data_IF_535040140143
#
_entry.id   IF_535040140143
#
_cell.length_a   1.000
_cell.length_b   1.000
_cell.length_c   1.000
_cell.angle_alpha   90.00
_cell.angle_beta   90.00
_cell.angle_gamma   90.00
#
_symmetry.space_group_name_H-M   'P 1'
#
loop_
_entity.id
_entity.type
_entity.pdbx_description
1 polymer ?
#
# COMPACT_ATOMS: atom_id res chain seq x y z
N UNK A 1 14.55 16.23 -5.35
CA UNK A 1 14.19 16.29 -6.82
C UNK A 1 13.16 15.15 -6.23
N UNK A 2 11.55 15.89 -7.32
CA UNK A 2 11.07 14.16 -7.22
C UNK A 2 11.00 13.23 -7.84
N UNK A 3 10.68 12.03 -7.27
CA UNK A 3 11.68 10.61 -7.99
C UNK A 3 10.41 10.47 -8.93
N UNK A 4 10.73 10.08 -10.10
CA UNK A 4 9.81 9.91 -11.08
C UNK A 4 9.76 8.46 -11.33
N UNK A 5 8.61 7.78 -11.49
CA UNK A 5 8.28 6.40 -12.12
C UNK A 5 6.98 6.25 -13.34
N UNK A 6 7.79 5.95 -14.26
CA UNK A 6 7.16 5.88 -15.86
C UNK A 6 6.14 5.28 -15.81
N UNK A 7 5.60 4.20 -14.97
CA UNK A 7 4.53 3.50 -14.91
C UNK A 7 3.77 4.54 -13.88
N UNK A 8 3.76 5.30 -13.14
CA UNK A 8 2.88 6.09 -12.29
C UNK A 8 2.75 7.42 -12.79
N UNK A 9 1.63 8.22 -13.52
CA UNK A 9 2.70 8.92 -14.20
C UNK A 9 2.12 10.34 -13.43
N UNK A 10 1.70 10.57 -11.94
CA UNK A 10 1.08 11.47 -11.46
C UNK A 10 2.23 11.85 -10.24
N UNK A 11 3.35 10.84 -10.79
CA UNK A 11 4.48 11.10 -10.10
C UNK A 11 5.39 12.13 -11.12
N UNK A 12 5.56 12.64 -11.49
CA UNK A 12 5.88 14.01 -12.69
C UNK A 12 7.10 14.83 -12.34
N UNK A 13 8.25 15.56 -13.28
CA UNK A 13 8.86 16.61 -12.61
C UNK A 13 7.47 17.50 -11.99
N UNK A 14 8.07 18.19 -10.96
CA UNK A 14 7.24 19.04 -9.77
C UNK A 14 5.85 18.70 -9.62
N UNK A 15 5.14 17.46 -9.63
CA UNK A 15 4.06 17.12 -8.92
C UNK A 15 4.20 16.51 -8.07
N UNK A 16 2.96 16.45 -7.15
CA UNK A 16 3.02 16.62 -5.80
C UNK A 16 1.93 16.21 -5.34
N UNK A 17 1.22 14.93 -5.97
CA UNK A 17 0.05 13.90 -5.80
C UNK A 17 -0.06 14.31 -4.38
N UNK A 18 -1.64 14.29 -3.99
CA UNK A 18 -2.78 14.06 -2.95
C UNK A 18 -3.03 12.56 -2.50
N UNK A 19 -2.68 11.93 -1.78
CA UNK A 19 -2.84 10.69 -1.91
C UNK A 19 -3.82 10.51 -0.47
N UNK A 20 -5.01 10.06 -1.39
CA UNK A 20 -6.01 9.24 0.35
C UNK A 20 -5.31 7.87 0.77
N UNK A 21 -5.03 7.45 1.75
CA UNK A 21 -4.71 6.51 2.26
C UNK A 21 -5.92 5.47 2.44
N UNK A 22 -5.46 4.11 2.20
CA UNK A 22 -6.66 2.95 2.55
C UNK A 22 -6.90 2.94 3.97
N UNK A 23 -8.15 2.98 4.37
CA UNK A 23 -9.03 3.11 5.69
C UNK A 23 -10.04 2.30 5.92
N UNK A 24 -9.71 0.85 6.21
CA UNK A 24 -11.13 0.07 6.75
C UNK A 24 -12.16 0.80 7.28
N UNK A 25 -13.41 0.32 6.29
CA UNK A 25 -14.80 0.64 6.66
C UNK A 25 -14.97 3.06 6.98
N UNK A 26 -13.61 3.14 5.89
CA UNK A 26 -13.99 4.56 5.71
C UNK A 26 -13.85 4.93 4.06
N UNK A 27 -12.84 4.06 3.40
CA UNK A 27 -12.65 4.95 2.19
C UNK A 27 -13.12 3.82 0.83
N UNK A 28 -14.72 3.76 1.30
CA UNK A 28 -15.76 3.13 0.63
C UNK A 28 -15.75 4.11 -0.76
N UNK A 29 -16.72 3.57 -1.99
CA UNK A 29 -16.78 4.24 -3.29
C UNK A 29 -17.36 5.64 -3.05
N UNK A 30 -18.27 5.91 -1.40
CA UNK A 30 -18.94 7.26 -1.40
C UNK A 30 -17.70 8.26 -1.08
N UNK A 31 -17.30 7.83 -0.16
CA UNK A 31 -16.04 8.81 0.49
C UNK A 31 -15.19 8.69 -0.46
N UNK A 32 -14.67 8.41 -1.10
CA UNK A 32 -13.78 8.11 -2.01
C UNK A 32 -14.14 9.04 -3.18
N UNK A 33 -15.29 9.15 -3.47
CA UNK A 33 -15.38 10.26 -4.65
C UNK A 33 -15.86 11.56 -3.97
N UNK A 34 -15.88 11.93 -3.09
CA UNK A 34 -16.10 13.18 -1.82
C UNK A 34 -14.74 13.63 -1.91
N UNK A 35 -13.82 12.51 -1.46
CA UNK A 35 -12.38 12.89 -1.40
C UNK A 35 -11.96 13.63 -2.77
N UNK A 36 -12.11 12.33 -3.91
CA UNK A 36 -11.71 13.40 -4.90
C UNK A 36 -12.11 14.57 -5.36
N UNK A 37 -13.50 14.95 -5.15
CA UNK A 37 -14.36 16.34 -5.57
C UNK A 37 -13.33 17.47 -4.56
N UNK A 38 -13.01 16.52 -3.67
CA UNK A 38 -12.30 17.88 -2.77
C UNK A 38 -10.43 18.29 -3.22
N UNK A 39 -10.17 17.07 -4.31
CA UNK A 39 -8.77 17.50 -4.95
C UNK A 39 -7.71 15.97 -4.32
N UNK A 40 -7.94 14.80 -4.11
CA UNK A 40 -7.25 14.11 -4.23
C UNK A 40 -6.98 13.27 -5.29
N UNK A 41 -6.02 13.32 -5.44
CA UNK A 41 -5.06 13.05 -6.93
C UNK A 41 -5.39 11.66 -7.11
N UNK A 42 -4.70 10.78 -6.19
CA UNK A 42 -4.51 9.27 -6.63
C UNK A 42 -5.64 8.95 -5.35
N UNK A 43 -6.19 7.64 -5.52
CA UNK A 43 -6.66 6.87 -4.07
C UNK A 43 -6.42 5.71 -4.13
N UNK A 44 -6.85 5.02 -3.09
CA UNK A 44 -6.91 3.02 -2.87
C UNK A 44 -7.68 2.59 -2.38
N UNK A 45 -8.28 1.82 -2.86
CA UNK A 45 -9.60 0.85 -1.85
C UNK A 45 -9.28 0.67 -0.60
N UNK A 46 -10.10 0.40 0.39
CA UNK A 46 -9.97 -0.61 1.48
C UNK A 46 -9.49 -1.71 0.94
N UNK A 47 -8.46 -2.48 2.62
CA UNK A 47 -7.04 -3.33 2.27
C UNK A 47 -8.58 -4.89 2.17
N UNK A 48 -8.43 -5.74 1.25
CA UNK A 48 -9.41 -6.99 1.03
C UNK A 48 -8.20 -8.05 1.38
N UNK A 49 -8.77 -9.22 1.92
CA UNK A 49 -8.03 -10.32 1.76
C UNK A 49 -7.91 -11.04 0.71
N UNK A 50 -6.57 -11.40 0.43
CA UNK A 50 -6.21 -12.56 -1.08
C UNK A 50 -7.32 -13.93 -0.97
N UNK A 51 -7.54 -14.47 0.39
CA UNK A 51 -8.39 -15.67 0.07
C UNK A 51 -9.89 -15.13 0.11
N UNK A 52 -10.38 -14.04 0.64
CA UNK A 52 -11.82 -13.60 0.51
C UNK A 52 -12.11 -13.57 -1.82
N UNK A 53 -10.87 -12.82 -1.79
CA UNK A 53 -11.10 -12.60 -3.35
C UNK A 53 -11.26 -14.09 -4.28
N UNK A 54 -10.25 -14.60 -3.55
CA UNK A 54 -10.15 -16.23 -4.51
C UNK A 54 -11.61 -16.82 -4.37
N UNK A 55 -12.30 -16.94 -3.42
CA UNK A 55 -12.96 -18.01 -2.60
C UNK A 55 -14.57 -16.79 -3.75
N UNK A 56 -14.48 -15.70 -4.14
CA UNK A 56 -15.15 -15.29 -4.67
C UNK A 56 -16.42 -14.51 -3.96
N UNK A 57 -15.57 -13.75 -3.12
CA UNK A 57 -16.80 -13.27 -1.49
C UNK A 57 -17.26 -12.12 -2.25
N UNK A 58 -18.75 -11.92 -2.26
CA UNK A 58 -19.22 -10.78 -2.95
C UNK A 58 -18.78 -9.67 -2.45
N UNK A 59 -18.93 -9.74 -0.77
CA UNK A 59 -18.32 -8.60 -0.22
C UNK A 59 -16.97 -8.09 -0.22
N UNK A 60 -16.17 -9.05 -0.33
CA UNK A 60 -14.63 -8.62 -0.88
C UNK A 60 -14.60 -8.45 -2.11
N UNK A 61 -15.49 -8.42 -3.09
CA UNK A 61 -15.43 -7.88 -4.94
C UNK A 61 -16.11 -6.50 -4.69
N UNK A 62 -17.39 -6.46 -4.00
CA UNK A 62 -17.58 -5.06 -3.50
C UNK A 62 -16.46 -3.96 -3.52
N UNK A 63 -15.68 -4.36 -1.80
CA UNK A 63 -14.79 -3.49 -1.51
C UNK A 63 -13.79 -3.06 -2.47
N UNK A 64 -13.65 -3.61 -3.99
CA UNK A 64 -12.50 -2.91 -4.59
C UNK A 64 -13.37 -2.39 -6.00
N UNK A 65 -14.17 -2.12 -5.70
CA UNK A 65 -14.75 -1.75 -6.54
C UNK A 65 -14.88 -0.33 -6.54
N UNK A 66 -14.81 0.65 -8.08
CA UNK A 66 -14.53 2.16 -8.22
C UNK A 66 -15.19 2.01 -9.39
N UNK A 67 -15.17 3.80 -9.48
CA UNK A 67 -15.94 4.22 -10.62
C UNK A 67 -14.62 4.84 -11.62
N UNK A 68 -15.07 5.28 -13.12
CA UNK A 68 -13.58 6.00 -13.84
C UNK A 68 -13.83 7.15 -13.26
N UNK A 69 -14.55 7.96 -12.63
CA UNK A 69 -13.86 9.15 -12.21
C UNK A 69 -13.55 9.49 -10.80
N UNK A 70 -13.06 8.19 -10.33
CA UNK A 70 -12.25 8.23 -9.29
C UNK A 70 -10.58 7.63 -9.68
N UNK A 71 -10.46 7.54 -10.91
CA UNK A 71 -9.30 7.13 -11.43
C UNK A 71 -8.28 8.46 -11.24
N UNK A 72 -6.75 7.84 -10.82
CA UNK A 72 -6.01 6.87 -11.07
C UNK A 72 -6.41 5.78 -9.58
N UNK A 73 -7.08 4.58 -9.65
CA UNK A 73 -7.57 4.19 -8.48
C UNK A 73 -6.09 2.79 -8.39
N UNK A 74 -5.70 2.33 -6.97
CA UNK A 74 -5.25 1.45 -6.58
C UNK A 74 -6.19 0.37 -6.14
N UNK A 75 -5.75 -0.42 -6.20
CA UNK A 75 -6.49 -1.68 -5.06
C UNK A 75 -5.43 -2.14 -4.47
N UNK A 76 -6.00 -2.25 -2.96
CA UNK A 76 -5.10 -2.73 -2.08
C UNK A 76 -5.22 -4.40 -1.48
N UNK A 77 -4.26 -5.01 -1.47
CA UNK A 77 -4.99 -6.52 -0.96
C UNK A 77 -3.63 -6.66 0.00
N UNK A 78 -4.31 -7.84 1.20
CA UNK A 78 -3.69 -8.50 2.18
C UNK A 78 -3.29 -9.97 2.18
N UNK A 79 -2.64 -10.63 2.48
CA UNK A 79 -2.48 -12.02 2.88
C UNK A 79 -1.21 -12.31 3.55
N UNK A 80 -0.75 -13.94 3.51
CA UNK A 80 0.36 -13.91 4.43
C UNK A 80 1.21 -15.26 3.46
N UNK A 81 -0.38 -15.98 2.29
CA UNK A 81 0.57 -17.26 1.19
C UNK A 81 1.02 -16.19 0.21
N UNK A 82 2.27 -16.77 -0.26
CA UNK A 82 2.58 -16.22 -1.11
C UNK A 82 1.60 -16.68 -2.73
N UNK A 83 1.56 -17.43 -2.89
CA UNK A 83 0.49 -18.30 -3.79
C UNK A 83 -0.59 -17.56 -3.73
N UNK A 84 -1.59 -17.69 -2.82
CA UNK A 84 -2.77 -16.54 -2.63
C UNK A 84 -3.05 -15.32 -2.76
N UNK A 85 -1.83 -14.82 -2.81
CA UNK A 85 -1.30 -13.42 -2.90
C UNK A 85 -1.25 -12.78 -4.36
N UNK A 86 -0.23 -13.87 -5.09
CA UNK A 86 0.04 -14.21 -6.83
C UNK A 86 -1.41 -14.00 -7.44
N UNK A 87 -2.60 -15.08 -6.80
CA UNK A 87 -3.79 -15.29 -7.58
C UNK A 87 -4.88 -14.36 -7.40
N UNK A 88 -5.03 -13.51 -6.29
CA UNK A 88 -5.35 -12.77 -6.28
C UNK A 88 -5.52 -11.64 -6.72
N UNK A 89 -3.82 -11.08 -6.76
CA UNK A 89 -3.08 -10.30 -7.30
C UNK A 89 -3.94 -10.33 -9.19
N UNK A 90 -3.70 -11.54 -9.21
CA UNK A 90 -3.94 -11.53 -10.89
C UNK A 90 -5.86 -11.34 -10.86
N UNK A 91 -6.63 -11.89 -10.61
CA UNK A 91 -8.05 -11.76 -10.47
C UNK A 91 -8.18 -10.26 -10.24
N UNK A 92 -7.93 -9.66 -9.88
CA UNK A 92 -8.11 -8.31 -9.46
C UNK A 92 -7.59 -7.45 -10.33
N UNK A 93 -6.72 -7.54 -10.94
CA UNK A 93 -6.15 -7.23 -11.98
C UNK A 93 -6.74 -7.64 -13.52
N UNK A 94 -7.52 -8.79 -13.91
CA UNK A 94 -8.47 -8.96 -15.32
C UNK A 94 -9.91 -8.61 -14.66
N UNK A 95 -9.98 -8.57 -13.72
CA UNK A 95 -11.78 -8.33 -13.23
C UNK A 95 -12.08 -6.64 -12.94
N UNK A 96 -11.18 -5.87 -12.10
CA UNK A 96 -11.08 -4.60 -12.15
C UNK A 96 -10.03 -3.62 -12.53
N UNK A 97 -8.99 -4.65 -13.50
CA UNK A 97 -8.60 -3.33 -13.80
C UNK A 97 -7.79 -2.24 -13.41
N UNK A 98 -7.52 -1.76 -12.07
CA UNK A 98 -7.24 -1.07 -11.72
C UNK A 98 -5.58 -0.20 -11.95
N UNK A 99 -5.59 1.20 -11.88
CA UNK A 99 -3.87 1.53 -12.26
C UNK A 99 -2.96 1.19 -11.51
N UNK A 100 -3.17 0.36 -10.72
CA UNK A 100 -1.94 -0.22 -9.59
C UNK A 100 -2.40 -1.06 -8.97
N UNK A 101 -2.12 -2.36 -8.40
CA UNK A 101 -2.16 -2.96 -7.25
C UNK A 101 -1.09 -2.30 -5.83
N UNK A 102 -1.89 -2.84 -5.07
CA UNK A 102 -1.44 -2.08 -3.90
C UNK A 102 -0.91 -3.47 -2.71
N UNK A 103 0.17 -2.99 -1.71
CA UNK A 103 0.71 -4.45 -0.71
C UNK A 103 0.12 -3.87 0.33
N UNK A 104 -0.36 -4.29 1.14
CA UNK A 104 -0.76 -3.94 2.59
C UNK A 104 0.55 -4.62 3.81
N UNK A 105 1.27 -4.15 4.48
CA UNK A 105 2.35 -4.24 5.37
C UNK A 105 2.21 -3.35 6.97
N UNK A 106 0.85 -2.40 6.31
CA UNK A 106 0.96 -1.64 7.60
C UNK A 106 -0.29 -1.56 8.18
N UNK A 107 -1.27 -2.52 8.29
CA UNK A 107 -2.16 -2.86 9.17
C UNK A 107 -2.32 -3.20 10.84
N UNK A 108 -2.56 -2.64 11.66
CA UNK A 108 -2.11 -3.28 12.64
C UNK A 108 -3.35 -3.85 13.34
N UNK A 109 -4.39 -4.49 12.96
CA UNK A 109 -5.62 -5.07 13.01
C UNK A 109 -5.14 -6.24 13.60
N UNK A 110 -5.90 -6.63 15.27
CA UNK A 110 -5.14 -7.84 15.52
C UNK A 110 -5.52 -9.44 15.00
N UNK A 111 -6.83 -9.51 13.96
CA UNK A 111 -7.36 -10.25 13.22
C UNK A 111 -6.48 -10.29 12.03
N UNK A 112 -6.06 -9.51 11.52
CA UNK A 112 -4.93 -9.35 10.19
C UNK A 112 -3.51 -10.04 10.80
N UNK A 113 -3.02 -9.78 12.16
CA UNK A 113 -1.65 -9.96 12.45
C UNK A 113 -1.86 -11.67 12.90
N UNK A 114 -3.07 -11.99 13.42
CA UNK A 114 -2.98 -13.31 13.94
C UNK A 114 -2.47 -14.31 12.42
N UNK A 115 -3.26 -13.66 11.17
CA UNK A 115 -3.19 -14.46 9.83
C UNK A 115 -1.29 -14.21 9.53
N UNK A 116 -0.60 -13.87 10.21
CA UNK A 116 0.65 -13.35 9.88
C UNK A 116 0.83 -12.33 8.64
N UNK A 117 -0.33 -11.37 8.15
CA UNK A 117 -0.76 -10.42 7.70
C UNK A 117 -0.32 -9.29 8.33
N UNK A 118 -0.57 -8.25 6.74
CA UNK A 118 -0.31 -7.05 7.42
C UNK A 118 0.76 -6.88 7.98
N UNK A 119 0.86 -5.85 9.20
CA UNK A 119 2.01 -5.01 9.83
C UNK A 119 2.88 -6.04 10.24
N UNK A 120 2.18 -7.31 10.64
CA UNK A 120 2.74 -8.46 11.35
C UNK A 120 3.80 -9.18 10.45
N UNK A 121 4.06 -9.03 9.05
CA UNK A 121 5.11 -9.56 7.89
C UNK A 121 6.05 -8.65 8.42
N UNK A 122 6.60 -7.63 8.56
CA UNK A 122 7.49 -6.76 9.37
C UNK A 122 8.23 -7.64 10.56
N UNK A 123 7.66 -8.35 10.78
CA UNK A 123 8.70 -9.36 11.60
C UNK A 123 9.27 -10.49 11.13
N UNK A 124 8.38 -10.94 9.59
CA UNK A 124 9.15 -12.12 8.68
C UNK A 124 9.59 -11.46 7.71
N UNK A 125 10.53 -10.44 7.50
CA UNK A 125 10.85 -9.61 6.28
C UNK A 125 11.23 -10.96 5.08
N UNK A 126 11.54 -12.32 5.41
CA UNK A 126 11.74 -13.00 4.19
C UNK A 126 10.47 -13.26 3.49
N UNK A 127 9.14 -13.64 4.61
CA UNK A 127 7.80 -14.25 3.53
C UNK A 127 7.66 -12.48 3.25
N UNK A 128 7.77 -11.73 3.43
CA UNK A 128 6.72 -10.42 3.16
C UNK A 128 7.92 -10.28 1.69
N UNK A 129 9.28 -10.62 0.93
CA UNK A 129 10.03 -10.59 -0.13
C UNK A 129 9.12 -11.67 -0.89
N UNK A 130 9.10 -12.82 -0.03
CA UNK A 130 8.07 -14.32 -0.88
C UNK A 130 6.91 -13.40 -2.08
N UNK A 131 6.09 -13.17 -0.73
CA UNK A 131 5.20 -12.42 -0.90
C UNK A 131 5.18 -11.41 -2.07
N UNK A 132 5.81 -10.60 -2.12
CA UNK A 132 6.34 -9.14 -3.18
C UNK A 132 6.31 -9.77 -4.58
N UNK A 133 7.54 -10.69 -4.67
CA UNK A 133 7.88 -11.49 -5.29
C UNK A 133 7.27 -12.41 -6.57
N UNK A 134 6.06 -13.26 -5.95
CA UNK A 134 4.97 -13.95 -6.20
C UNK A 134 4.23 -12.89 -6.76
N UNK A 135 3.79 -12.08 -6.46
CA UNK A 135 2.65 -11.09 -6.44
C UNK A 135 2.87 -10.47 -8.04
N UNK A 136 4.61 -9.79 -8.62
CA UNK A 136 5.36 -9.06 -9.06
C UNK A 136 5.16 -9.77 -10.52
N UNK A 137 5.62 -11.42 -10.18
CA UNK A 137 5.71 -12.48 -11.15
C UNK A 137 4.51 -12.89 -11.65
N UNK A 138 3.51 -12.68 -11.17
CA UNK A 138 1.95 -12.84 -11.64
C UNK A 138 0.94 -11.52 -12.02
N UNK A 139 1.71 -10.29 -12.38
CA UNK A 139 1.24 -9.29 -12.62
C UNK A 139 2.48 -8.28 -13.37
N UNK A 140 3.11 -8.74 -14.28
CA UNK A 140 4.67 -8.44 -14.60
C UNK A 140 4.00 -6.43 -15.82
N UNK A 141 3.15 -6.67 -15.66
CA UNK A 141 2.52 -5.53 -17.12
C UNK A 141 1.55 -4.35 -16.03
N UNK A 142 0.89 -4.65 -14.77
CA UNK A 142 0.48 -3.83 -13.72
C UNK A 142 1.43 -3.21 -12.57
N UNK A 143 1.35 -1.92 -12.75
CA UNK A 143 2.51 -0.94 -11.70
C UNK A 143 1.84 -1.95 -9.99
N UNK A 144 3.55 -2.44 -9.31
CA UNK A 144 2.95 -2.45 -7.74
C UNK A 144 3.51 -1.55 -7.13
N UNK A 145 2.58 -1.24 -6.06
CA UNK A 145 3.20 0.05 -4.95
C UNK A 145 2.97 -1.05 -3.58
N UNK A 146 3.30 -0.56 -2.45
CA UNK A 146 3.39 -1.09 -0.94
C UNK A 146 3.08 0.16 -0.08
N UNK A 147 2.33 -0.45 0.75
CA UNK A 147 1.80 0.70 2.03
C UNK A 147 2.23 0.06 3.34
N UNK A 148 3.81 0.85 3.91
CA UNK A 148 4.17 -0.43 5.37
C UNK A 148 4.33 0.64 6.24
N UNK A 149 4.11 0.25 7.73
CA UNK A 149 5.27 1.02 9.10
C UNK A 149 6.42 1.08 9.30
N UNK A 150 7.16 1.65 10.13
CA UNK A 150 8.79 1.45 10.36
C UNK A 150 9.34 0.12 10.53
N UNK A 151 7.77 -0.58 11.63
CA UNK A 151 8.86 -1.54 11.27
C UNK A 151 7.73 -1.90 12.61
N UNK A 152 8.05 -3.36 13.64
CA UNK A 152 6.90 -3.88 14.33
C UNK A 152 7.41 -2.73 15.91
N UNK A 153 7.99 -2.85 16.50
CA UNK A 153 7.96 -1.76 18.02
C UNK A 153 9.46 -0.90 17.41
N UNK A 154 9.70 -0.15 18.49
CA UNK A 154 11.01 0.84 18.00
C UNK A 154 12.22 -0.21 17.72
N UNK A 155 12.36 -0.83 18.67
CA UNK A 155 13.27 -1.54 18.50
C UNK A 155 14.13 -2.43 17.21
N UNK A 156 12.80 -2.78 16.44
CA UNK A 156 12.64 -3.80 15.56
C UNK A 156 12.53 -2.98 14.22
N UNK A 157 12.99 -1.23 13.72
CA UNK A 157 12.78 -0.62 12.75
C UNK A 157 13.88 -1.22 11.55
N UNK A 158 12.34 -1.78 10.27
CA UNK A 158 12.98 -2.22 9.47
C UNK A 158 12.75 -1.83 8.16
N UNK A 159 12.06 -0.51 8.34
CA UNK A 159 11.46 0.49 7.04
C UNK A 159 12.89 0.44 6.58
N UNK A 160 13.63 0.89 6.25
CA UNK A 160 14.59 1.44 5.35
C UNK A 160 15.03 0.02 4.52
N UNK A 161 15.74 -0.93 4.92
CA UNK A 161 15.69 -2.33 4.51
C UNK A 161 14.75 -2.82 3.76
N UNK A 162 13.94 -2.83 3.96
CA UNK A 162 13.03 -3.22 3.52
C UNK A 162 12.35 -2.76 2.50
N UNK A 163 12.32 -1.33 2.51
CA UNK A 163 12.23 -0.56 1.30
C UNK A 163 13.00 -0.55 0.22
N UNK A 164 14.51 -0.63 0.55
CA UNK A 164 15.37 -1.13 -0.81
C UNK A 164 14.78 -2.44 -1.25
N UNK A 165 14.94 -3.45 -0.63
CA UNK A 165 14.53 -4.46 -0.97
C UNK A 165 13.19 -4.71 -1.64
N UNK A 166 12.57 -4.10 -1.43
CA UNK A 166 11.35 -3.97 -2.01
C UNK A 166 11.77 -3.21 -3.80
N UNK A 167 12.25 -2.01 -3.66
CA UNK A 167 12.43 -1.42 -4.65
C UNK A 167 13.18 -2.53 -5.80
N UNK A 168 14.32 -3.31 -5.24
CA UNK A 168 14.52 -4.29 -6.00
C UNK A 168 13.74 -5.53 -6.78
N UNK A 169 12.95 -5.51 -5.82
CA UNK A 169 11.47 -6.82 -6.33
C UNK A 169 10.56 -6.41 -7.40
N UNK A 170 10.71 -4.84 -7.42
CA UNK A 170 9.72 -4.23 -8.69
C UNK A 170 8.81 -3.79 -8.08
N UNK A 171 8.80 -2.85 -6.95
CA UNK A 171 7.92 -2.17 -6.62
C UNK A 171 8.37 -0.90 -6.93
N UNK A 172 7.15 -0.08 -7.25
CA UNK A 172 7.04 1.22 -8.26
C UNK A 172 7.00 2.47 -7.28
N UNK A 173 6.50 2.18 -6.10
CA UNK A 173 6.27 3.37 -4.96
C UNK A 173 5.86 2.67 -3.63
N UNK A 174 6.44 3.58 -2.36
CA UNK A 174 5.76 3.31 -1.06
C UNK A 174 5.56 4.31 -0.15
N UNK A 175 4.13 3.24 0.32
CA UNK A 175 3.77 4.84 1.04
C UNK A 175 4.31 3.97 2.43
N UNK A 176 4.84 5.31 3.60
CA UNK A 176 4.94 4.87 4.59
C UNK A 176 4.62 6.09 6.07
N UNK A 177 4.00 5.19 6.82
CA UNK A 177 3.56 5.86 8.11
C UNK A 177 4.62 5.57 8.71
N UNK A 178 4.47 6.59 9.50
CA UNK A 178 5.35 7.42 10.19
C UNK A 178 5.55 6.72 11.72
N UNK A 179 5.07 5.65 12.11
CA UNK A 179 4.35 5.18 13.16
C UNK A 179 5.20 3.53 13.19
N UNK A 180 5.62 3.14 14.49
CA UNK A 180 5.22 1.00 14.35
C UNK A 180 3.97 0.74 14.50
N UNK A 181 3.78 -0.97 14.57
CA UNK A 181 3.02 -1.52 14.71
C UNK A 181 2.57 -1.12 15.95
N UNK A 182 3.74 -1.50 17.21
CA UNK A 182 3.37 -1.01 18.53
C UNK A 182 2.51 0.15 18.58
N UNK A 183 3.39 1.47 18.53
CA UNK A 183 2.57 2.54 18.40
C UNK A 183 1.11 3.10 18.27
N UNK A 184 0.90 1.60 16.88
CA UNK A 184 -1.11 1.82 16.23
C UNK A 184 -1.11 3.47 16.22
N UNK A 185 -1.79 4.22 16.60
CA UNK A 185 -2.01 5.81 16.53
C UNK A 185 -1.70 6.69 17.92
N UNK A 186 -0.84 5.99 19.08
CA UNK A 186 -0.67 7.25 19.66
C UNK A 186 1.21 7.91 19.49
N UNK A 187 1.43 8.13 20.04
CA UNK A 187 2.51 9.45 19.84
C UNK A 187 2.59 10.40 18.58
N UNK A 188 3.65 10.67 17.90
CA UNK A 188 3.68 11.35 16.89
C UNK A 188 4.27 10.67 15.79
N UNK A 189 4.02 10.71 14.10
CA UNK A 189 4.17 10.17 13.22
C UNK A 189 6.23 10.21 13.43
N UNK A 190 6.90 9.55 13.22
CA UNK A 190 8.43 9.70 13.02
C UNK A 190 9.05 10.35 11.86
N UNK A 191 8.21 11.31 11.14
CA UNK A 191 9.16 11.87 9.74
C UNK A 191 10.26 11.77 9.14
N UNK A 192 11.22 12.19 10.40
CA UNK A 192 12.72 11.38 10.07
C UNK A 192 12.72 9.95 9.55
N UNK A 193 12.33 8.97 9.79
CA UNK A 193 12.31 7.55 9.33
C UNK A 193 11.41 7.79 8.09
N UNK A 194 10.76 8.38 7.90
CA UNK A 194 10.12 8.59 6.43
C UNK A 194 11.22 9.43 5.27
N UNK A 195 11.80 10.19 6.02
CA UNK A 195 13.33 10.81 5.09
C UNK A 195 14.17 10.02 4.99
N UNK A 196 14.57 9.27 5.95
CA UNK A 196 15.59 7.83 5.40
C UNK A 196 15.15 6.93 4.84
N UNK A 197 13.76 6.78 4.77
CA UNK A 197 13.54 5.76 3.51
C UNK A 197 13.43 6.34 2.22
N UNK A 198 13.07 8.05 1.88
CA UNK A 198 13.63 8.44 0.71
C UNK A 198 14.29 8.62 0.24
N UNK A 199 15.44 8.72 0.93
CA UNK A 199 16.67 8.73 0.45
C UNK A 199 17.36 7.46 0.50
N UNK A 200 17.25 6.36 0.89
CA UNK A 200 17.51 5.24 0.28
C UNK A 200 17.03 4.47 -0.73
N UNK A 201 15.92 5.18 -1.44
CA UNK A 201 15.16 4.45 -2.48
C UNK A 201 15.49 5.26 -3.89
N UNK A 202 15.28 4.80 -5.18
CA UNK A 202 14.60 5.52 -6.28
C UNK A 202 13.92 5.96 -6.46
N UNK A 203 12.83 4.80 -6.04
CA UNK A 203 11.21 5.11 -6.41
C UNK A 203 10.32 5.98 -5.30
N UNK A 204 9.14 6.82 -5.97
CA UNK A 204 8.55 7.52 -5.30
C UNK A 204 8.22 7.01 -3.32
N UNK A 205 8.27 7.76 -3.09
CA UNK A 205 7.88 7.25 -1.30
C UNK A 205 6.48 8.54 -0.42
N UNK A 206 5.64 8.47 -0.54
CA UNK A 206 4.68 9.11 0.16
C UNK A 206 4.85 9.09 1.12
N UNK A 207 4.93 10.02 2.33
CA UNK A 207 4.81 9.88 3.68
C UNK A 207 3.32 10.19 3.73
N UNK A 208 2.80 9.37 5.46
CA UNK A 208 1.73 9.47 5.79
C UNK A 208 1.71 9.26 7.59
N UNK A 209 0.77 9.85 7.91
CA UNK A 209 0.80 10.28 8.97
C UNK A 209 0.88 11.90 9.95
N UNK A 210 -0.07 11.97 10.80
CA UNK A 210 0.03 13.42 11.20
C UNK A 210 -0.13 14.21 10.55
N UNK A 211 -0.49 14.13 9.25
CA UNK A 211 -0.34 15.47 7.78
C UNK A 211 -1.94 16.34 8.55
N UNK A 212 -1.49 17.76 9.01
CA UNK A 212 -2.43 18.02 9.49
C UNK A 212 -3.46 19.47 8.64
N UNK A 213 -2.41 19.90 7.93
CA UNK A 213 -2.40 21.17 7.13
C UNK A 213 -1.56 20.91 5.99
N UNK A 214 -1.38 21.77 4.99
CA UNK A 214 -0.93 22.32 3.42
C UNK A 214 0.46 22.86 3.68
N UNK A 215 1.25 22.82 5.23
CA UNK A 215 2.07 23.88 5.27
C UNK A 215 3.59 22.54 5.24
#
# INVERSE_FOLDING_TARGET
MSKVSPRLPWFGPGKFPLYLAPMARHTDVAFRQVCKEQGADVMVTEFVQSEALIRDNVKAWEMVDFTEAQRPMGVQIFGATPASMAKAARLVCDRVKPDFLDLNFGCPAHKVIEQNAGSGLLRCTPLLYDLVKAVKDAIPDVPLTAKMRLGWDHATIVAVEVAGRLQELGVEALAVHGRTKEQGYSGEAHWGWIAQVAAAVDIPVIGNGDVKDGA
#
